data_IF_706880509036
#
_entry.id   IF_706880509036
#
_cell.length_a   1.000
_cell.length_b   1.000
_cell.length_c   1.000
_cell.angle_alpha   90.00
_cell.angle_beta   90.00
_cell.angle_gamma   90.00
#
_symmetry.space_group_name_H-M   'P 1'
#
loop_
_entity.id
_entity.type
_entity.pdbx_description
1 polymer ?
#
# COMPACT_ATOMS: atom_id res chain seq x y z
N UNK A 1 -5.54 27.60 47.12
CA UNK A 1 -5.08 28.42 46.05
C UNK A 1 -4.67 27.39 45.11
N UNK A 2 -5.55 26.59 44.08
CA UNK A 2 -5.38 25.44 43.15
C UNK A 2 -4.71 26.29 42.05
N UNK A 3 -3.91 26.08 41.55
CA UNK A 3 -2.85 26.53 40.60
C UNK A 3 -3.40 25.92 39.33
N UNK A 4 -4.65 25.68 38.87
CA UNK A 4 -5.08 25.42 37.75
C UNK A 4 -3.82 25.29 36.66
N UNK A 5 -3.28 24.33 36.45
CA UNK A 5 -2.06 23.78 35.44
C UNK A 5 -3.15 24.15 34.35
N UNK A 6 -2.68 25.32 33.64
CA UNK A 6 -2.86 25.77 32.02
C UNK A 6 -2.77 24.42 31.10
N UNK A 7 -3.89 23.80 31.05
CA UNK A 7 -3.53 23.09 29.97
C UNK A 7 -2.91 23.77 28.79
N UNK A 8 -1.80 22.63 28.38
CA UNK A 8 -0.30 22.79 27.27
C UNK A 8 -1.48 22.84 25.69
N UNK A 9 -1.70 24.27 25.57
CA UNK A 9 -1.96 24.03 24.07
C UNK A 9 -1.24 23.72 23.29
N UNK A 10 -1.74 22.40 21.98
CA UNK A 10 -0.76 21.45 21.38
C UNK A 10 -1.10 22.03 19.94
N UNK A 11 0.27 23.10 19.78
CA UNK A 11 0.64 23.89 18.40
C UNK A 11 0.20 22.79 17.10
N UNK A 12 0.45 21.39 17.17
CA UNK A 12 0.31 20.59 16.25
C UNK A 12 -0.44 18.91 16.90
N UNK A 13 -1.27 18.67 16.58
CA UNK A 13 -2.09 17.86 16.88
C UNK A 13 -2.54 16.32 15.72
N UNK A 14 -1.92 15.24 15.47
CA UNK A 14 -2.03 14.59 14.28
C UNK A 14 -2.46 13.09 15.47
N UNK A 15 -3.11 12.43 15.05
CA UNK A 15 -3.77 11.22 15.66
C UNK A 15 -3.20 10.66 14.24
N UNK A 16 -2.84 9.65 14.35
CA UNK A 16 -3.13 8.24 13.46
C UNK A 16 -3.59 6.77 13.97
N UNK A 17 -4.72 6.20 12.96
CA UNK A 17 -5.33 5.26 13.56
C UNK A 17 -4.50 3.76 12.73
N UNK A 18 -4.72 3.00 13.17
CA UNK A 18 -3.83 1.53 12.23
C UNK A 18 -5.27 0.57 12.94
N UNK A 19 -5.86 -0.09 12.15
CA UNK A 19 -6.84 -1.32 12.61
C UNK A 19 -5.88 -2.25 12.73
N UNK A 20 -6.19 -3.24 13.72
CA UNK A 20 -5.47 -4.48 14.29
C UNK A 20 -5.70 -5.23 13.56
N UNK A 21 -4.66 -6.06 12.57
CA UNK A 21 -4.41 -7.21 11.84
C UNK A 21 -5.80 -7.67 11.04
N UNK A 22 -6.03 -5.82 10.47
CA UNK A 22 -7.56 -5.64 9.40
C UNK A 22 -8.26 -6.76 9.03
N UNK A 23 -7.00 -7.13 8.18
CA UNK A 23 -7.91 -8.26 7.04
C UNK A 23 -8.62 -9.50 7.96
N UNK A 24 -7.43 -9.86 8.98
CA UNK A 24 -7.92 -11.02 9.56
C UNK A 24 -8.92 -11.05 10.47
N UNK A 25 -8.89 -9.97 11.37
CA UNK A 25 -9.99 -9.48 12.13
C UNK A 25 -11.62 -9.40 11.53
N UNK A 26 -11.48 -8.73 9.94
CA UNK A 26 -12.37 -9.07 9.57
C UNK A 26 -12.78 -10.17 8.67
N UNK A 27 -12.17 -11.36 8.69
CA UNK A 27 -12.49 -12.95 8.43
C UNK A 27 -13.06 -13.36 9.36
N UNK A 28 -12.57 -12.79 10.81
CA UNK A 28 -12.89 -13.49 12.41
C UNK A 28 -14.43 -12.72 12.01
N UNK A 29 -14.38 -11.43 12.00
CA UNK A 29 -15.60 -11.15 12.54
C UNK A 29 -17.00 -11.64 11.45
N UNK A 30 -16.58 -11.85 10.11
CA UNK A 30 -17.95 -12.24 8.92
C UNK A 30 -18.05 -14.07 9.14
N UNK A 31 -16.75 -14.20 9.98
CA UNK A 31 -16.64 -15.67 9.90
C UNK A 31 -16.83 -16.36 11.84
N UNK A 32 -17.64 -16.24 12.66
CA UNK A 32 -17.59 -16.56 13.81
C UNK A 32 -16.90 -17.93 14.36
N UNK A 33 -16.90 -18.57 13.09
CA UNK A 33 -15.62 -20.00 13.24
C UNK A 33 -14.65 -20.46 13.35
N UNK A 34 -14.28 -18.55 12.77
CA UNK A 34 -12.50 -18.36 12.89
C UNK A 34 -12.46 -17.59 14.42
N UNK A 35 -13.35 -16.97 14.85
CA UNK A 35 -13.04 -16.37 16.35
C UNK A 35 -12.12 -17.78 17.10
N UNK A 36 -10.93 -16.78 17.55
CA UNK A 36 -9.75 -16.98 18.70
C UNK A 36 -8.93 -18.52 17.84
N UNK A 37 -9.03 -18.43 16.46
CA UNK A 37 -8.51 -19.07 15.64
C UNK A 37 -7.51 -18.54 15.23
N UNK A 38 -5.94 -18.89 14.98
CA UNK A 38 -4.59 -19.12 14.36
C UNK A 38 -4.99 -19.04 12.90
N UNK A 39 -5.44 -17.56 12.20
CA UNK A 39 -5.70 -17.31 10.74
C UNK A 39 -4.77 -16.58 10.34
N UNK A 40 -4.47 -17.55 8.42
CA UNK A 40 -3.46 -16.02 7.69
C UNK A 40 -4.32 -16.06 6.60
N UNK A 41 -3.99 -14.64 6.17
CA UNK A 41 -4.31 -13.98 4.96
C UNK A 41 -4.03 -14.15 3.75
N UNK A 42 -4.20 -14.84 2.29
CA UNK A 42 -3.29 -14.70 1.33
C UNK A 42 -3.78 -14.88 0.38
N UNK A 43 -2.91 -14.27 -0.80
CA UNK A 43 -3.40 -13.72 -2.40
C UNK A 43 -4.25 -15.07 -2.74
N UNK A 44 -5.26 -15.53 -2.28
CA UNK A 44 -5.91 -16.47 -2.59
C UNK A 44 -6.15 -18.09 -2.11
N UNK A 45 -7.17 -18.52 -2.64
CA UNK A 45 -6.30 -20.22 -2.53
C UNK A 45 -5.27 -21.12 -2.84
N UNK A 46 -4.55 -20.56 -4.16
CA UNK A 46 -2.84 -20.79 -4.56
C UNK A 46 -1.75 -19.81 -3.68
N UNK A 47 -2.52 -18.99 -2.60
CA UNK A 47 -0.94 -18.14 -2.36
C UNK A 47 -0.59 -19.37 -1.45
N UNK A 48 0.99 -18.66 -1.25
CA UNK A 48 1.71 -19.59 -0.65
C UNK A 48 2.10 -18.59 0.32
N UNK A 49 2.21 -17.36 0.51
CA UNK A 49 2.60 -15.85 1.48
C UNK A 49 1.83 -15.56 2.14
N UNK A 50 2.04 -15.44 3.50
CA UNK A 50 1.08 -15.32 4.66
C UNK A 50 1.41 -13.49 3.72
N UNK A 51 0.14 -12.74 4.12
CA UNK A 51 -0.05 -11.02 3.61
C UNK A 51 -0.61 -10.65 4.85
N UNK A 52 -1.76 -11.36 5.90
CA UNK A 52 -1.19 -10.73 7.17
C UNK A 52 -1.73 -11.72 8.03
N UNK A 53 -1.77 -11.67 9.32
CA UNK A 53 -2.58 -12.80 10.18
C UNK A 53 -2.97 -12.49 11.56
N UNK A 54 -3.60 -13.00 12.16
CA UNK A 54 -4.66 -12.58 13.69
C UNK A 54 -3.50 -12.98 14.55
N UNK A 55 -4.05 -12.31 15.87
CA UNK A 55 -2.99 -12.00 16.73
C UNK A 55 -2.50 -13.15 17.29
N UNK A 56 -3.74 -14.38 17.62
CA UNK A 56 -3.74 -16.09 17.92
C UNK A 56 -2.77 -16.60 17.24
N UNK A 57 -2.39 -15.96 15.87
CA UNK A 57 -1.41 -16.69 14.89
C UNK A 57 -0.09 -15.98 14.99
N UNK A 58 0.00 -14.90 15.51
CA UNK A 58 1.14 -14.23 16.44
C UNK A 58 1.77 -14.72 17.16
N UNK A 59 0.50 -15.08 18.03
CA UNK A 59 1.42 -15.75 19.57
C UNK A 59 2.61 -17.43 19.33
N UNK A 60 1.92 -17.69 18.01
CA UNK A 60 2.89 -18.77 17.70
C UNK A 60 3.93 -18.46 16.74
N UNK A 61 4.55 -16.95 16.63
CA UNK A 61 5.61 -16.41 15.65
C UNK A 61 5.45 -16.24 14.17
N UNK A 62 3.71 -16.96 13.95
CA UNK A 62 3.65 -16.35 12.56
C UNK A 62 3.46 -14.89 12.20
N UNK A 63 4.17 -14.61 11.21
CA UNK A 63 4.22 -12.81 10.64
C UNK A 63 4.11 -13.00 9.14
N UNK A 64 3.90 -11.47 8.81
CA UNK A 64 3.82 -11.51 7.75
C UNK A 64 4.98 -11.80 6.54
N UNK A 65 4.79 -12.06 5.62
CA UNK A 65 5.12 -12.59 4.46
C UNK A 65 6.28 -13.75 4.93
N UNK A 66 5.69 -14.71 5.65
CA UNK A 66 6.32 -16.29 6.19
C UNK A 66 5.51 -17.38 5.06
N UNK A 67 5.92 -17.80 4.62
CA UNK A 67 4.95 -19.31 3.73
C UNK A 67 4.48 -20.08 4.22
N UNK A 68 2.93 -20.33 4.12
CA UNK A 68 1.84 -21.03 4.52
C UNK A 68 2.63 -22.56 4.95
N UNK A 69 3.30 -23.12 4.73
CA UNK A 69 3.79 -24.42 4.66
C UNK A 69 5.16 -24.19 5.77
N UNK A 70 5.44 -23.30 6.23
CA UNK A 70 6.17 -22.46 7.88
C UNK A 70 5.33 -22.53 8.68
N UNK A 71 4.32 -21.46 8.35
CA UNK A 71 3.35 -21.36 9.70
C UNK A 71 2.76 -23.04 10.09
N UNK A 72 2.27 -23.57 9.02
CA UNK A 72 1.72 -24.43 9.65
C UNK A 72 2.32 -25.71 10.71
N UNK A 73 3.94 -25.39 9.90
CA UNK A 73 5.02 -26.08 10.79
C UNK A 73 5.03 -25.49 12.00
N UNK A 74 4.80 -24.92 12.58
CA UNK A 74 4.99 -23.62 14.00
C UNK A 74 3.23 -23.83 14.75
N UNK A 75 2.14 -23.61 14.15
CA UNK A 75 1.11 -24.11 14.36
C UNK A 75 0.07 -24.91 13.58
N UNK A 76 -0.07 -26.27 14.03
CA UNK A 76 -0.67 -27.32 13.93
C UNK A 76 -2.58 -27.00 13.36
N UNK A 77 -3.12 -25.91 14.06
CA UNK A 77 -4.61 -25.79 13.98
C UNK A 77 -4.45 -24.19 13.06
N UNK A 78 -3.47 -24.02 12.62
CA UNK A 78 -2.96 -22.66 11.63
C UNK A 78 -3.90 -23.13 10.33
N UNK A 79 -5.09 -22.31 10.07
CA UNK A 79 -6.03 -21.95 9.40
C UNK A 79 -5.47 -20.56 8.12
N UNK A 80 -5.45 -21.34 7.05
CA UNK A 80 -5.33 -20.30 5.45
C UNK A 80 -6.68 -19.80 5.43
N UNK A 81 -7.20 -18.58 4.79
CA UNK A 81 -7.89 -18.24 4.47
C UNK A 81 -7.29 -16.94 2.76
N UNK A 82 -8.29 -17.14 2.30
CA UNK A 82 -7.90 -16.39 0.75
C UNK A 82 -8.39 -14.73 1.17
N UNK A 83 -8.24 -14.03 0.64
CA UNK A 83 -8.28 -12.39 0.46
C UNK A 83 -9.72 -12.42 0.43
N UNK A 84 -10.16 -11.22 0.68
CA UNK A 84 -11.39 -10.95 -0.18
C UNK A 84 -11.54 -9.43 -0.45
N UNK A 85 -10.93 -8.25 -1.65
CA UNK A 85 -10.32 -7.34 -1.40
C UNK A 85 -11.29 -6.12 -1.45
N UNK A 86 -12.48 -6.87 -2.09
CA UNK A 86 -13.80 -6.10 -1.67
C UNK A 86 -14.65 -5.90 -0.66
N UNK A 87 -14.64 -6.94 0.53
CA UNK A 87 -15.22 -6.98 1.40
C UNK A 87 -14.06 -5.98 2.46
N UNK A 88 -12.63 -5.98 2.13
CA UNK A 88 -11.90 -4.98 3.10
C UNK A 88 -11.93 -3.64 2.47
N UNK A 89 -11.97 -3.20 1.24
CA UNK A 89 -12.84 -2.17 0.52
C UNK A 89 -13.56 -1.36 1.06
N UNK A 90 -14.72 -2.36 1.33
CA UNK A 90 -16.35 -1.51 1.74
C UNK A 90 -16.05 -1.22 3.51
N UNK A 91 -15.46 -2.16 4.52
CA UNK A 91 -14.88 -1.76 5.41
C UNK A 91 -13.70 -0.67 5.65
N UNK A 92 -13.15 -0.54 4.98
CA UNK A 92 -12.19 0.66 5.29
C UNK A 92 -12.52 1.53 4.58
N UNK A 93 -13.47 1.59 3.44
CA UNK A 93 -14.27 2.98 3.11
C UNK A 93 -15.10 3.63 3.96
N UNK A 94 -16.47 2.86 4.80
CA UNK A 94 -16.91 3.29 5.69
C UNK A 94 -16.13 3.90 6.92
N UNK A 95 -14.97 3.01 6.81
CA UNK A 95 -14.04 3.96 8.76
C UNK A 95 -13.60 4.91 8.46
N UNK A 96 -12.94 5.13 6.87
CA UNK A 96 -12.55 6.81 6.49
C UNK A 96 -13.55 7.61 6.41
N UNK A 97 -15.05 7.58 5.82
CA UNK A 97 -15.78 8.41 5.72
C UNK A 97 -16.11 9.06 6.86
N UNK A 98 -16.09 7.52 7.71
CA UNK A 98 -16.19 8.63 9.39
C UNK A 98 -15.57 9.56 10.20
N UNK A 99 -14.20 8.76 9.52
CA UNK A 99 -13.25 10.00 10.22
C UNK A 99 -13.41 11.82 9.52
N UNK A 100 -13.81 11.94 8.58
CA UNK A 100 -14.31 13.14 8.07
C UNK A 100 -14.76 13.88 8.81
N UNK A 101 -16.04 13.45 9.73
CA UNK A 101 -16.71 14.26 10.89
C UNK A 101 -15.72 14.38 11.81
N UNK A 102 -15.15 14.57 12.04
CA UNK A 102 -13.63 15.13 13.12
C UNK A 102 -12.61 16.52 12.30
N UNK A 103 -12.66 15.71 11.55
CA UNK A 103 -11.90 17.06 10.38
C UNK A 103 -11.86 16.63 9.47
N UNK A 104 -12.19 17.57 8.52
CA UNK A 104 -11.96 17.50 7.02
C UNK A 104 -10.15 17.33 6.29
N UNK A 105 -9.09 17.38 7.21
CA UNK A 105 -7.97 17.14 7.56
C UNK A 105 -7.83 15.73 7.44
N UNK A 106 -8.04 14.70 6.92
CA UNK A 106 -7.48 13.33 6.67
C UNK A 106 -6.95 13.06 5.54
N UNK A 107 -5.62 12.35 5.77
CA UNK A 107 -4.92 11.53 5.08
C UNK A 107 -5.25 9.94 4.75
N UNK A 108 -5.79 9.27 4.16
CA UNK A 108 -5.38 7.65 3.90
C UNK A 108 -4.71 7.62 3.86
N UNK A 109 -3.96 6.99 4.65
CA UNK A 109 -2.20 6.22 4.47
C UNK A 109 -2.36 4.87 3.87
N UNK A 110 -3.28 4.15 3.92
CA UNK A 110 -3.73 2.68 3.64
C UNK A 110 -4.92 2.28 3.60
N UNK A 111 -5.42 1.43 3.27
CA UNK A 111 -6.39 0.18 3.78
C UNK A 111 -7.03 0.47 5.52
N UNK A 112 -6.03 0.40 6.02
CA UNK A 112 -6.12 0.25 7.28
C UNK A 112 -6.01 1.44 8.38
N UNK A 113 -5.23 2.08 7.47
CA UNK A 113 -4.49 2.93 8.35
C UNK A 113 -4.88 4.94 7.64
N UNK A 114 -5.03 6.07 8.42
CA UNK A 114 -5.82 7.07 8.51
C UNK A 114 -5.15 7.83 9.20
N UNK A 115 -4.02 9.32 8.85
CA UNK A 115 -3.87 10.22 9.46
C UNK A 115 -4.67 11.55 9.40
N UNK A 116 -5.06 11.98 11.02
CA UNK A 116 -6.08 12.91 11.00
C UNK A 116 -5.49 14.10 11.38
N UNK A 117 -5.23 15.57 11.12
CA UNK A 117 -5.07 16.71 11.89
C UNK A 117 -6.31 17.77 12.62
N UNK A 118 -5.76 17.30 13.60
CA UNK A 118 -6.83 17.71 14.72
C UNK A 118 -6.41 18.80 15.28
N UNK A 119 -5.32 20.19 14.92
CA UNK A 119 -5.26 20.77 15.56
C UNK A 119 -6.08 22.11 15.61
N UNK A 120 -7.00 22.20 14.40
CA UNK A 120 -7.93 23.16 14.35
C UNK A 120 -9.20 22.82 15.63
N UNK A 121 -9.39 21.53 15.76
CA UNK A 121 -10.64 21.37 16.20
C UNK A 121 -10.51 21.29 17.71
N UNK A 122 -9.55 21.24 18.52
CA UNK A 122 -9.50 21.71 19.76
C UNK A 122 -10.69 22.44 20.73
N UNK A 123 -10.76 23.54 19.76
CA UNK A 123 -11.33 24.32 20.59
C UNK A 123 -12.85 23.45 20.55
N UNK A 124 -13.35 23.08 19.45
CA UNK A 124 -14.50 22.46 18.97
C UNK A 124 -15.00 21.19 20.29
N UNK A 125 -13.97 20.03 19.90
CA UNK A 125 -14.07 18.96 20.44
C UNK A 125 -13.31 18.62 21.47
N UNK A 126 -12.47 19.80 22.09
CA UNK A 126 -11.95 19.35 23.48
C UNK A 126 -10.38 18.86 23.43
N UNK A 127 -9.88 18.61 24.24
CA UNK A 127 -8.60 18.33 24.30
C UNK A 127 -7.94 17.32 23.48
N UNK A 128 -6.79 17.20 22.79
CA UNK A 128 -6.20 16.02 21.86
C UNK A 128 -6.70 14.56 22.42
N UNK A 129 -6.23 14.35 23.58
CA UNK A 129 -6.17 12.86 24.09
C UNK A 129 -8.34 12.53 24.05
N UNK A 130 -8.88 13.80 24.33
CA UNK A 130 -10.55 13.25 24.02
C UNK A 130 -10.82 13.21 22.96
N UNK A 131 -10.42 13.86 21.76
CA UNK A 131 -10.50 13.58 20.56
C UNK A 131 -9.78 12.31 19.93
N UNK A 132 -9.09 11.61 20.77
CA UNK A 132 -7.90 10.71 20.03
C UNK A 132 -9.24 9.48 20.37
N UNK A 133 -9.96 9.45 21.75
CA UNK A 133 -10.57 8.39 22.72
C UNK A 133 -12.08 8.78 22.04
N UNK A 134 -12.56 9.80 21.26
CA UNK A 134 -13.87 9.66 20.56
C UNK A 134 -13.84 9.12 19.09
N UNK A 135 -12.47 9.28 18.54
CA UNK A 135 -12.69 8.72 17.21
C UNK A 135 -11.64 7.57 17.51
N UNK A 136 -11.32 6.76 18.27
CA UNK A 136 -11.41 5.00 18.44
C UNK A 136 -12.78 4.97 18.68
N UNK A 137 -13.22 5.43 19.47
CA UNK A 137 -14.58 5.12 19.76
C UNK A 137 -15.30 4.74 18.67
N UNK A 138 -15.83 6.12 18.28
CA UNK A 138 -16.32 6.20 16.48
C UNK A 138 -15.72 5.18 15.33
N UNK A 139 -14.45 4.61 15.30
CA UNK A 139 -14.12 3.49 14.84
C UNK A 139 -14.73 2.06 14.57
N UNK A 140 -14.31 1.82 16.22
CA UNK A 140 -15.00 0.81 16.92
C UNK A 140 -16.59 0.30 16.32
N UNK A 141 -17.52 1.51 16.63
CA UNK A 141 -18.41 1.27 16.29
C UNK A 141 -18.90 1.65 15.49
N UNK A 142 -18.51 2.08 14.07
CA UNK A 142 -18.55 2.21 12.38
C UNK A 142 -18.34 1.00 12.16
N UNK A 143 -17.34 0.05 12.73
CA UNK A 143 -16.71 -0.90 12.19
C UNK A 143 -17.09 -2.61 12.61
N UNK A 144 -18.41 -2.21 12.91
CA UNK A 144 -19.21 -3.60 13.92
C UNK A 144 -18.14 -4.27 14.72
N UNK A 145 -17.33 -3.41 15.86
CA UNK A 145 -16.42 -4.05 16.82
C UNK A 145 -14.76 -4.44 16.79
N UNK A 146 -14.21 -3.98 15.09
CA UNK A 146 -13.12 -3.76 15.22
C UNK A 146 -12.12 -3.00 15.97
N UNK A 147 -11.20 -3.40 16.27
CA UNK A 147 -10.12 -2.80 17.19
C UNK A 147 -9.28 -2.65 16.44
N UNK A 148 -9.19 -0.96 16.58
CA UNK A 148 -7.66 -0.26 16.22
C UNK A 148 -6.93 0.50 17.72
N UNK A 149 -5.64 0.10 17.22
CA UNK A 149 -3.99 1.33 17.94
C UNK A 149 -4.25 2.59 17.27
N UNK A 150 -4.11 3.62 18.54
CA UNK A 150 -4.36 4.81 17.89
C UNK A 150 -2.75 5.65 18.50
N UNK A 151 -2.49 6.66 17.64
CA UNK A 151 -1.05 7.22 18.09
C UNK A 151 -1.47 8.87 18.15
N UNK A 152 -1.31 9.87 19.37
CA UNK A 152 -1.26 10.70 19.17
C UNK A 152 -0.10 11.74 19.48
N UNK A 153 -0.03 12.62 18.61
CA UNK A 153 1.85 13.47 18.69
C UNK A 153 1.49 14.52 17.71
N UNK A 154 2.96 15.60 18.08
CA UNK A 154 2.75 16.61 17.02
C UNK A 154 3.15 16.43 15.52
N UNK A 155 3.13 15.25 15.39
CA UNK A 155 3.90 14.96 13.95
C UNK A 155 3.32 13.56 13.39
N UNK A 156 3.48 12.92 12.25
CA UNK A 156 3.10 11.98 11.54
C UNK A 156 3.93 10.83 12.38
N UNK A 157 5.09 11.21 12.43
CA UNK A 157 6.18 10.56 12.18
C UNK A 157 5.91 9.46 13.81
N UNK A 158 6.27 10.31 14.50
CA UNK A 158 5.93 10.15 16.35
C UNK A 158 4.34 9.11 16.52
N UNK A 159 3.68 10.01 15.37
CA UNK A 159 1.98 9.56 15.78
C UNK A 159 2.27 8.17 15.51
N UNK A 160 2.52 8.06 14.51
CA UNK A 160 2.78 6.32 13.88
C UNK A 160 3.61 5.48 14.64
N UNK A 161 4.77 6.04 15.24
CA UNK A 161 5.25 5.21 16.35
C UNK A 161 4.58 4.90 17.61
N UNK A 162 3.96 5.72 18.23
CA UNK A 162 2.97 6.15 18.76
C UNK A 162 2.18 4.59 19.17
N UNK A 163 1.29 4.66 17.81
CA UNK A 163 0.67 3.85 17.76
C UNK A 163 0.69 2.13 17.56
N UNK A 164 2.05 1.98 17.68
CA UNK A 164 3.09 0.77 17.65
C UNK A 164 2.86 0.28 19.14
N UNK A 165 3.18 1.08 20.00
CA UNK A 165 3.28 0.76 21.35
C UNK A 165 2.37 -0.37 22.34
N UNK A 166 1.69 -0.23 22.08
CA UNK A 166 -0.08 -0.48 23.00
C UNK A 166 -0.56 -1.07 21.68
N UNK A 167 0.28 -2.10 21.18
CA UNK A 167 -0.81 -3.30 20.15
C UNK A 167 -1.00 -4.07 20.81
N UNK A 168 -2.84 -5.12 20.71
CA UNK A 168 -3.45 -4.48 20.23
C UNK A 168 -4.45 -3.64 21.03
N UNK A 169 -5.56 -2.74 20.08
CA UNK A 169 -6.09 -1.94 20.93
C UNK A 169 -5.77 -1.00 21.88
N UNK A 170 -4.71 -0.41 21.76
CA UNK A 170 -3.91 0.75 22.51
C UNK A 170 -4.29 1.99 21.76
N UNK A 171 -4.24 2.67 23.09
CA UNK A 171 -3.96 4.63 22.32
C UNK A 171 -3.26 4.69 23.52
N UNK A 172 -1.82 5.27 22.69
CA UNK A 172 -0.48 6.39 22.68
C UNK A 172 -0.69 7.77 22.76
N UNK A 173 -0.28 8.34 23.42
CA UNK A 173 -0.02 9.68 23.68
C UNK A 173 1.76 10.12 23.87
N UNK A 174 1.85 10.98 22.58
CA UNK A 174 3.35 11.46 22.98
C UNK A 174 3.38 12.08 22.49
N UNK A 175 2.96 14.08 23.81
CA UNK A 175 2.93 15.01 23.50
C UNK A 175 4.14 15.81 22.97
N UNK A 176 3.78 16.69 22.14
CA UNK A 176 5.11 17.28 21.24
C UNK A 176 6.71 17.82 22.26
N UNK A 177 6.18 18.16 23.29
CA UNK A 177 7.21 18.84 23.87
C UNK A 177 8.27 17.25 24.63
N UNK A 178 7.17 16.22 24.34
CA UNK A 178 8.04 14.72 24.92
C UNK A 178 8.62 13.89 23.64
N UNK A 179 8.04 14.22 22.50
CA UNK A 179 8.76 13.25 21.17
C UNK A 179 10.33 13.57 21.27
N UNK A 180 10.85 14.20 21.32
CA UNK A 180 12.37 14.33 21.54
C UNK A 180 13.21 13.34 22.36
N UNK A 181 11.98 13.00 23.36
CA UNK A 181 13.18 12.11 24.68
C UNK A 181 12.38 11.30 24.22
N UNK A 182 11.16 10.62 24.14
CA UNK A 182 10.49 9.63 24.18
C UNK A 182 11.38 8.70 22.90
N UNK A 183 12.14 9.55 21.42
CA UNK A 183 12.20 8.79 20.64
C UNK A 183 14.12 9.00 20.36
N UNK A 184 14.71 9.11 21.88
CA UNK A 184 15.95 9.33 21.67
C UNK A 184 17.00 8.02 22.01
N UNK A 185 15.84 7.28 22.69
CA UNK A 185 16.83 5.71 22.68
C UNK A 185 15.92 4.83 21.34
N UNK A 186 15.15 4.97 20.81
CA UNK A 186 14.17 4.42 19.24
C UNK A 186 15.24 3.80 18.65
N UNK A 187 15.16 2.58 18.03
CA UNK A 187 15.94 2.61 17.04
C UNK A 187 15.85 3.40 15.43
N UNK A 188 16.34 4.31 14.51
CA UNK A 188 15.84 4.74 13.71
C UNK A 188 15.18 4.37 12.63
N UNK A 189 15.39 2.88 12.31
CA UNK A 189 14.83 1.72 11.71
C UNK A 189 13.17 1.66 12.14
N UNK A 190 12.80 1.55 13.25
CA UNK A 190 11.81 1.70 13.83
C UNK A 190 10.78 2.83 13.39
N UNK A 191 11.41 3.84 13.17
CA UNK A 191 10.29 5.36 12.47
C UNK A 191 10.10 5.01 10.75
N UNK A 192 8.70 5.07 10.76
CA UNK A 192 8.61 5.31 9.73
C UNK A 192 9.24 5.46 8.30
N UNK A 193 9.26 5.06 6.91
CA UNK A 193 9.99 5.42 5.54
C UNK A 193 12.17 5.07 5.91
N UNK A 194 12.20 4.75 7.14
CA UNK A 194 13.52 3.91 7.44
C UNK A 194 13.77 2.74 7.40
N UNK A 195 14.20 2.24 5.81
CA UNK A 195 13.91 0.98 5.52
C UNK A 195 15.38 0.66 5.43
N UNK A 196 15.73 -0.96 5.43
CA UNK A 196 17.72 -1.32 5.51
C UNK A 196 18.12 -0.26 4.53
N UNK A 197 17.76 0.05 3.72
CA UNK A 197 18.86 1.19 2.80
C UNK A 197 19.38 2.26 3.25
N UNK A 198 18.30 2.67 3.67
CA UNK A 198 18.72 4.34 4.89
C UNK A 198 19.04 3.93 5.88
N UNK A 199 18.48 2.44 6.85
CA UNK A 199 19.36 2.59 8.19
C UNK A 199 20.65 2.00 7.97
N UNK A 200 21.18 1.20 7.06
CA UNK A 200 22.36 0.95 6.94
C UNK A 200 23.56 1.96 6.44
N UNK A 201 22.92 3.14 5.53
CA UNK A 201 23.79 4.74 5.22
C UNK A 201 23.73 4.89 6.58
N UNK A 202 23.05 5.40 7.70
CA UNK A 202 22.72 5.80 8.44
C UNK A 202 23.98 4.80 9.83
N UNK A 203 23.66 3.77 9.86
CA UNK A 203 24.27 3.11 10.53
C UNK A 203 26.45 3.03 10.39
N UNK A 204 26.29 3.05 8.91
CA UNK A 204 27.82 3.73 8.59
C UNK A 204 28.38 4.35 9.05
N UNK A 205 27.85 5.89 9.85
CA UNK A 205 28.01 6.83 10.38
C UNK A 205 27.53 6.97 11.69
N UNK A 206 27.22 5.77 12.25
CA UNK A 206 27.75 5.73 13.93
C UNK A 206 26.08 6.67 14.17
N UNK A 207 24.90 6.21 13.02
CA UNK A 207 23.83 6.56 14.07
C UNK A 207 22.44 5.16 13.54
N UNK A 208 22.31 4.92 15.20
CA UNK A 208 21.93 3.41 15.30
C UNK A 208 20.30 4.15 16.28
N UNK A 209 20.38 4.86 16.73
CA UNK A 209 18.87 5.07 17.65
C UNK A 209 18.97 6.76 16.98
N UNK A 210 17.69 6.91 17.16
CA UNK A 210 17.39 8.23 16.90
C UNK A 210 17.79 9.63 17.69
N UNK A 211 18.51 9.24 19.31
CA UNK A 211 19.06 10.32 19.95
C UNK A 211 20.77 10.84 18.76
N UNK A 212 21.12 9.81 18.25
CA UNK A 212 22.11 9.77 17.25
C UNK A 212 22.49 10.78 16.35
N UNK A 213 20.88 11.11 15.52
CA UNK A 213 20.85 11.62 14.83
C UNK A 213 21.31 12.93 15.20
N UNK A 214 21.29 13.81 16.04
CA UNK A 214 22.02 15.58 16.31
C UNK A 214 23.41 15.35 15.83
N UNK A 215 23.96 14.24 16.09
CA UNK A 215 25.43 14.60 15.71
C UNK A 215 25.67 14.03 14.24
N UNK A 216 24.89 14.09 13.81
CA UNK A 216 24.84 13.99 11.73
C UNK A 216 24.49 14.96 11.18
N UNK A 217 25.43 16.09 10.63
CA UNK A 217 24.92 17.34 10.48
C UNK A 217 24.02 16.98 9.09
N UNK A 218 22.85 17.43 8.69
CA UNK A 218 21.44 17.64 7.97
C UNK A 218 21.91 17.88 6.17
N UNK A 219 23.18 18.06 5.80
CA UNK A 219 23.56 18.33 4.64
C UNK A 219 24.29 16.81 4.72
N UNK A 220 24.33 15.98 5.20
CA UNK A 220 25.03 14.77 4.52
C UNK A 220 23.39 13.86 4.37
N UNK A 221 22.71 14.09 4.65
CA UNK A 221 21.23 13.26 4.67
C UNK A 221 20.90 14.02 3.30
N UNK A 222 21.10 15.25 3.60
CA UNK A 222 20.16 16.24 2.44
C UNK A 222 21.04 16.10 0.51
N UNK A 223 22.50 15.74 0.81
CA UNK A 223 23.36 15.04 -0.66
C UNK A 223 22.74 14.01 -0.83
N UNK A 224 22.65 12.91 -0.06
CA UNK A 224 22.12 11.49 -0.55
C UNK A 224 20.89 11.22 -0.80
N UNK A 225 20.19 12.16 -0.17
CA UNK A 225 18.54 11.73 -0.28
C UNK A 225 17.35 12.88 -0.77
N UNK A 226 17.92 13.67 -0.42
CA UNK A 226 17.22 15.21 -0.97
C UNK A 226 16.59 15.67 -0.48
N UNK A 227 15.26 15.99 0.12
CA UNK A 227 13.73 16.34 0.63
C UNK A 227 13.62 15.21 1.70
N UNK A 228 14.11 14.50 1.73
CA UNK A 228 13.44 12.69 1.80
C UNK A 228 14.56 12.89 3.35
N UNK A 229 16.06 12.93 2.90
CA UNK A 229 17.36 13.13 3.53
C UNK A 229 17.15 14.39 5.03
N UNK A 230 16.72 15.72 4.56
CA UNK A 230 16.18 16.54 5.41
C UNK A 230 15.02 16.08 6.60
N UNK A 231 13.81 15.68 5.73
CA UNK A 231 13.09 15.15 6.62
C UNK A 231 13.16 14.06 7.83
N UNK A 232 13.64 12.65 7.40
CA UNK A 232 14.62 11.90 8.33
C UNK A 232 14.94 12.41 9.23
N UNK A 233 16.14 13.50 9.17
CA UNK A 233 17.09 14.36 10.40
C UNK A 233 16.21 14.83 11.14
N UNK A 234 14.51 15.71 11.01
CA UNK A 234 13.58 15.96 11.67
C UNK A 234 12.64 15.12 12.39
N UNK A 235 12.60 13.92 11.16
CA UNK A 235 11.74 12.75 12.05
C UNK A 235 12.36 12.32 13.59
N UNK A 236 13.62 11.93 13.33
CA UNK A 236 14.23 11.31 14.33
C UNK A 236 14.40 11.97 15.70
N UNK A 237 13.73 13.39 15.57
CA UNK A 237 13.95 14.37 16.75
C UNK A 237 12.73 14.60 17.11
N UNK A 238 11.79 13.96 16.81
CA UNK A 238 9.85 14.07 17.12
C UNK A 238 9.39 15.49 16.43
N UNK A 239 9.69 15.84 15.23
CA UNK A 239 9.65 17.51 14.32
C UNK A 239 9.38 17.10 13.16
N UNK A 240 8.83 15.49 12.55
CA UNK A 240 8.62 15.75 11.44
C UNK A 240 7.71 16.49 10.56
N UNK A 241 8.11 17.59 9.73
CA UNK A 241 7.34 18.43 8.94
C UNK A 241 6.53 18.41 8.13
N UNK A 242 5.84 17.18 7.06
CA UNK A 242 5.06 17.08 6.70
C UNK A 242 3.75 16.73 7.13
N UNK A 243 3.09 17.73 6.36
CA UNK A 243 1.62 18.06 6.76
C UNK A 243 1.11 16.90 6.36
N UNK A 244 -0.56 16.81 6.55
CA UNK A 244 -1.36 15.61 6.83
C UNK A 244 -1.90 16.33 5.03
N UNK A 245 -1.85 15.36 4.32
CA UNK A 245 -2.00 15.63 3.22
C UNK A 245 -2.92 14.78 2.10
N UNK A 246 -4.32 15.62 2.32
CA UNK A 246 -5.69 15.54 1.75
C UNK A 246 -5.93 15.13 0.57
N UNK A 247 -4.92 15.49 -0.41
CA UNK A 247 -5.22 15.21 -1.94
C UNK A 247 -4.42 14.43 -2.16
N UNK A 248 -5.63 13.59 -3.17
CA UNK A 248 -5.31 12.41 -4.33
C UNK A 248 -4.58 12.68 -5.09
N UNK A 249 -3.19 12.36 -5.17
CA UNK A 249 -2.28 12.87 -5.67
C UNK A 249 -2.54 11.85 -7.34
N UNK A 250 -2.26 12.25 -9.17
CA UNK A 250 -2.30 11.49 -9.75
C UNK A 250 -1.19 10.30 -9.53
N UNK A 251 -1.14 8.82 -9.90
CA UNK A 251 -0.15 8.00 -9.86
C UNK A 251 1.23 8.21 -10.59
N UNK A 252 1.95 7.91 -9.93
CA UNK A 252 3.61 8.30 -10.63
C UNK A 252 3.93 7.19 -11.76
N UNK A 253 3.23 6.14 -11.79
CA UNK A 253 2.92 4.68 -12.54
C UNK A 253 1.64 3.77 -12.37
N UNK A 254 1.67 3.00 -13.70
CA UNK A 254 0.28 1.87 -13.58
C UNK A 254 0.81 0.59 -13.49
N UNK A 255 0.96 -0.34 -12.68
CA UNK A 255 1.89 -1.61 -13.01
C UNK A 255 1.04 -2.81 -12.31
N UNK A 256 1.63 -3.74 -12.99
CA UNK A 256 1.19 -5.19 -12.99
C UNK A 256 2.63 -6.12 -13.09
N UNK A 257 2.04 -7.00 -12.38
CA UNK A 257 3.04 -8.28 -11.93
C UNK A 257 2.68 -9.41 -11.55
N UNK A 258 3.52 -10.61 -11.87
CA UNK A 258 3.02 -11.66 -11.79
C UNK A 258 4.15 -13.03 -11.79
N UNK A 259 3.88 -13.83 -10.39
CA UNK A 259 4.92 -14.47 -10.25
C UNK A 259 4.42 -16.07 -11.78
N UNK A 260 5.13 -16.90 -11.85
CA UNK A 260 5.22 -17.98 -13.20
C UNK A 260 5.49 -18.81 -12.09
N UNK A 261 5.12 -20.20 -12.37
CA UNK A 261 5.64 -21.53 -11.88
C UNK A 261 7.31 -21.30 -12.10
N UNK A 262 8.08 -21.99 -11.40
CA UNK A 262 9.44 -21.98 -11.37
C UNK A 262 10.29 -22.29 -12.44
N UNK A 263 11.05 -21.49 -12.95
CA UNK A 263 12.17 -21.93 -14.18
C UNK A 263 11.01 -22.69 -15.10
N UNK A 264 10.27 -21.64 -15.82
CA UNK A 264 9.34 -21.16 -16.78
C UNK A 264 10.20 -21.23 -17.90
N UNK A 265 10.95 -21.83 -19.08
CA UNK A 265 11.51 -21.55 -20.16
C UNK A 265 10.52 -22.13 -21.41
N UNK A 266 9.13 -22.08 -21.27
CA UNK A 266 8.36 -22.18 -22.37
C UNK A 266 7.95 -20.97 -23.11
N UNK A 267 8.47 -20.15 -23.96
CA UNK A 267 7.87 -18.73 -24.67
C UNK A 267 6.42 -18.86 -24.53
N UNK A 268 5.65 -19.76 -24.88
CA UNK A 268 4.28 -19.82 -24.94
C UNK A 268 3.59 -19.60 -23.92
N UNK A 269 4.11 -19.87 -22.67
CA UNK A 269 3.73 -19.62 -21.52
C UNK A 269 4.17 -18.64 -21.32
N UNK A 270 5.00 -17.86 -21.31
CA UNK A 270 5.83 -16.59 -21.04
C UNK A 270 5.15 -15.61 -21.53
N UNK A 271 4.78 -15.55 -22.87
CA UNK A 271 3.54 -15.38 -23.87
C UNK A 271 2.34 -14.99 -23.35
N UNK A 272 1.87 -15.57 -22.79
CA UNK A 272 0.52 -15.70 -21.60
C UNK A 272 0.38 -14.96 -20.45
N UNK A 273 1.47 -14.90 -19.98
CA UNK A 273 1.86 -14.01 -18.83
C UNK A 273 1.98 -12.96 -19.12
N UNK A 274 2.59 -12.15 -20.14
CA UNK A 274 2.41 -11.34 -20.91
C UNK A 274 1.52 -10.43 -21.23
N UNK A 275 0.56 -11.45 -22.12
CA UNK A 275 -0.63 -10.33 -22.50
C UNK A 275 -1.36 -10.40 -21.08
N UNK A 276 -1.57 -11.48 -20.38
CA UNK A 276 -2.32 -11.49 -19.09
C UNK A 276 -1.92 -10.08 -18.65
N UNK A 277 -0.80 -9.72 -17.77
CA UNK A 277 -0.85 -8.47 -17.59
C UNK A 277 -0.80 -7.30 -18.74
N UNK A 278 -0.65 -6.93 -20.01
CA UNK A 278 -0.84 -6.48 -20.78
C UNK A 278 -2.27 -6.06 -20.51
N UNK A 279 -3.16 -6.53 -20.40
CA UNK A 279 -4.92 -6.61 -20.62
C UNK A 279 -5.23 -5.89 -19.09
N UNK A 280 -4.08 -6.41 -17.90
CA UNK A 280 -4.71 -5.94 -16.69
C UNK A 280 -3.99 -4.62 -16.34
N UNK A 281 -2.93 -4.27 -16.91
CA UNK A 281 -2.75 -2.73 -17.12
C UNK A 281 -3.38 -1.87 -18.09
N UNK A 282 -3.63 -2.64 -18.84
CA UNK A 282 -4.87 -1.69 -19.62
C UNK A 282 -6.02 -1.04 -19.14
N UNK A 283 -6.41 -2.26 -18.48
CA UNK A 283 -7.84 -2.43 -18.01
C UNK A 283 -7.52 -0.96 -16.88
N UNK A 284 -6.62 -1.14 -16.34
CA UNK A 284 -6.66 -0.42 -14.88
C UNK A 284 -6.12 1.30 -15.57
N UNK A 285 -5.10 1.37 -16.65
CA UNK A 285 -5.58 2.66 -17.51
C UNK A 285 -6.92 3.13 -17.55
N UNK A 286 -7.49 2.17 -18.39
CA UNK A 286 -9.08 2.74 -19.18
C UNK A 286 -10.12 2.80 -17.84
N UNK A 287 -9.66 2.20 -16.43
CA UNK A 287 -10.61 2.78 -15.24
C UNK A 287 -10.20 4.05 -14.62
N UNK A 288 -9.12 4.69 -14.74
CA UNK A 288 -9.10 5.71 -14.30
C UNK A 288 -8.49 7.07 -15.56
N UNK A 289 -9.26 6.17 -16.72
CA UNK A 289 -9.21 7.79 -17.72
C UNK A 289 -7.70 7.37 -17.96
N UNK A 290 -6.47 7.09 -17.62
CA UNK A 290 -5.38 7.36 -18.04
C UNK A 290 -4.55 6.76 -19.69
N UNK A 291 -3.94 7.17 -20.05
CA UNK A 291 -3.34 6.45 -21.41
C UNK A 291 -1.87 6.83 -20.93
N UNK A 292 -0.67 5.74 -21.63
CA UNK A 292 0.94 6.23 -21.34
C UNK A 292 1.51 5.85 -22.47
N UNK A 293 2.80 6.72 -22.83
CA UNK A 293 3.30 5.63 -23.95
C UNK A 293 4.50 5.16 -23.69
N UNK A 294 5.18 5.24 -22.07
CA UNK A 294 6.88 4.38 -22.00
C UNK A 294 6.35 3.27 -20.78
N UNK A 295 6.46 2.60 -21.15
CA UNK A 295 6.54 1.04 -20.43
C UNK A 295 7.82 0.87 -20.16
N UNK A 296 8.01 0.34 -18.69
CA UNK A 296 9.02 -0.77 -18.09
C UNK A 296 8.39 -2.40 -18.30
N UNK A 297 9.03 -2.92 -19.04
CA UNK A 297 9.03 -4.55 -19.56
C UNK A 297 9.84 -4.96 -18.87
N UNK A 298 9.93 -6.32 -17.69
CA UNK A 298 10.89 -6.99 -16.97
C UNK A 298 10.41 -8.56 -16.56
N UNK A 299 11.61 -9.11 -17.51
CA UNK A 299 11.08 -10.72 -16.51
C UNK A 299 12.30 -10.87 -15.36
N UNK A 300 12.16 -11.72 -14.32
CA UNK A 300 12.90 -11.93 -13.39
C UNK A 300 13.75 -13.18 -13.89
N UNK A 301 14.69 -13.87 -14.03
CA UNK A 301 15.50 -14.80 -14.22
C UNK A 301 16.56 -15.15 -12.97
N UNK A 302 16.77 -16.69 -13.09
CA UNK A 302 17.76 -16.53 -11.61
C UNK A 302 19.14 -15.56 -12.08
N UNK A 303 19.20 -15.23 -11.00
CA UNK A 303 20.33 -13.70 -10.87
C UNK A 303 20.24 -12.42 -10.97
N UNK A 304 18.48 -12.49 -11.36
CA UNK A 304 17.97 -11.20 -11.42
C UNK A 304 17.23 -10.58 -12.52
N UNK A 305 16.87 -9.65 -13.08
CA UNK A 305 15.92 -9.13 -13.91
C UNK A 305 16.36 -8.69 -15.35
N UNK A 306 16.16 -9.22 -16.08
CA UNK A 306 16.17 -8.87 -17.33
C UNK A 306 15.02 -7.50 -17.53
N UNK A 307 14.95 -6.32 -17.89
CA UNK A 307 14.25 -5.63 -18.03
C UNK A 307 14.71 -4.31 -18.56
N UNK A 308 13.59 -3.78 -19.52
CA UNK A 308 13.85 -2.52 -20.48
C UNK A 308 12.90 -1.41 -20.50
N UNK A 309 12.73 -0.28 -20.66
CA UNK A 309 12.13 0.51 -20.99
C UNK A 309 11.65 0.87 -22.79
N UNK A 310 10.44 0.34 -23.04
CA UNK A 310 10.21 0.76 -24.30
C UNK A 310 9.21 1.71 -24.53
N UNK A 311 9.02 2.16 -25.58
CA UNK A 311 7.92 3.13 -26.11
C UNK A 311 6.94 3.33 -27.43
N UNK A 312 5.58 2.87 -27.02
CA UNK A 312 4.57 2.96 -28.24
C UNK A 312 4.68 4.57 -29.16
N UNK A 313 3.96 4.41 -30.22
CA UNK A 313 4.31 5.82 -31.03
C UNK A 313 3.64 6.80 -30.40
N UNK A 314 2.37 6.66 -29.86
CA UNK A 314 1.63 7.34 -29.33
C UNK A 314 1.21 7.10 -28.01
N UNK A 315 0.48 7.92 -26.98
CA UNK A 315 0.13 6.93 -25.67
C UNK A 315 -1.26 6.44 -25.91
N UNK A 316 -1.32 5.32 -25.16
CA UNK A 316 -2.38 4.30 -25.22
C UNK A 316 -2.78 3.64 -23.77
N UNK A 317 -4.01 3.08 -23.72
CA UNK A 317 -4.33 2.54 -22.81
C UNK A 317 -4.74 1.16 -23.37
N UNK A 318 -4.78 0.60 -24.42
CA UNK A 318 -4.94 -0.44 -25.74
C UNK A 318 -3.95 -1.85 -24.93
N UNK A 319 -4.40 -2.96 -24.41
CA UNK A 319 -3.65 -3.96 -24.12
C UNK A 319 -2.70 -4.71 -25.22
N UNK A 320 -3.66 -4.62 -26.49
CA UNK A 320 -2.48 -4.99 -27.66
C UNK A 320 -1.57 -4.15 -28.15
N UNK A 321 -1.33 -3.29 -27.76
CA UNK A 321 0.13 -2.17 -27.48
C UNK A 321 0.71 -2.33 -27.02
N UNK A 322 0.63 -2.54 -25.80
CA UNK A 322 1.33 -3.14 -24.48
C UNK A 322 1.91 -4.43 -24.83
N UNK A 323 1.15 -5.22 -25.40
CA UNK A 323 1.34 -6.86 -25.39
C UNK A 323 2.69 -6.87 -26.86
N UNK A 324 2.57 -5.90 -27.51
CA UNK A 324 3.06 -6.30 -28.91
C UNK A 324 4.99 -5.55 -28.38
N UNK A 325 4.72 -4.50 -27.60
CA UNK A 325 6.21 -4.24 -26.29
C UNK A 325 6.76 -4.76 -26.08
N UNK A 326 5.72 -5.90 -25.35
CA UNK A 326 6.25 -7.28 -24.51
C UNK A 326 7.10 -8.59 -25.52
N UNK A 327 6.38 -8.52 -26.76
CA UNK A 327 6.93 -9.44 -27.95
C UNK A 327 8.15 -8.59 -28.36
N UNK A 328 8.41 -7.79 -28.33
CA UNK A 328 10.01 -6.98 -28.97
C UNK A 328 10.91 -7.02 -27.66
N UNK A 329 10.68 -7.08 -26.19
CA UNK A 329 10.83 -6.76 -25.31
C UNK A 329 11.91 -8.69 -25.18
N UNK A 330 10.69 -9.58 -25.71
CA UNK A 330 11.20 -10.88 -25.83
C UNK A 330 12.55 -11.56 -26.61
N UNK A 331 11.70 -10.90 -27.75
CA UNK A 331 12.64 -11.37 -29.25
C UNK A 331 14.20 -10.63 -28.86
N UNK A 332 14.37 -9.65 -28.18
CA UNK A 332 15.38 -8.64 -28.38
C UNK A 332 16.28 -8.99 -26.54
N UNK A 333 15.78 -9.53 -25.73
CA UNK A 333 16.39 -9.49 -24.25
C UNK A 333 16.56 -10.77 -23.49
N UNK A 334 15.61 -11.72 -24.34
CA UNK A 334 15.15 -13.51 -23.26
C UNK A 334 15.97 -14.10 -24.40
N UNK A 335 17.05 -14.97 -23.94
CA UNK A 335 17.84 -15.81 -24.45
C UNK A 335 17.01 -17.27 -23.96
N UNK A 336 16.07 -17.49 -23.42
CA UNK A 336 15.56 -19.15 -23.04
C UNK A 336 15.93 -19.17 -21.67
N UNK A 337 16.24 -18.32 -21.02
CA UNK A 337 16.73 -18.90 -18.91
C UNK A 337 14.93 -19.05 -18.42
N UNK A 338 15.80 -19.67 -17.78
CA UNK A 338 13.87 -19.72 -17.04
C UNK A 338 13.64 -18.87 -15.94
N UNK A 339 12.43 -18.27 -16.23
CA UNK A 339 11.60 -17.23 -15.49
C UNK A 339 10.83 -17.44 -14.25
N UNK A 340 10.34 -16.55 -13.35
CA UNK A 340 9.95 -16.35 -12.16
C UNK A 340 8.75 -15.89 -12.39
N UNK A 341 9.04 -14.61 -12.81
CA UNK A 341 7.82 -13.11 -12.97
C UNK A 341 7.78 -12.47 -13.87
N UNK A 342 6.53 -12.21 -14.68
CA UNK A 342 6.66 -10.90 -15.59
C UNK A 342 6.32 -9.38 -14.57
N UNK A 343 6.50 -9.03 -15.07
CA UNK A 343 6.35 -7.62 -14.53
C UNK A 343 5.84 -6.46 -15.97
N UNK A 344 5.20 -5.57 -16.08
CA UNK A 344 4.88 -4.86 -17.16
C UNK A 344 4.24 -2.98 -15.81
N UNK A 345 4.71 -2.21 -16.17
CA UNK A 345 4.38 -0.35 -15.54
C UNK A 345 4.37 0.61 -16.84
N UNK A 346 3.29 1.19 -16.82
CA UNK A 346 3.03 2.09 -17.74
C UNK A 346 3.58 3.25 -16.73
N UNK A 347 4.99 4.33 -17.21
CA UNK A 347 5.55 4.98 -16.28
C UNK A 347 4.73 6.78 -17.10
N UNK A 348 4.72 7.25 -15.76
CA UNK A 348 4.08 8.97 -16.76
C UNK A 348 3.20 8.62 -16.88
N UNK A 349 1.72 7.94 -16.12
CA UNK A 349 0.59 7.77 -16.99
C UNK A 349 0.32 9.45 -16.63
N UNK A 350 -0.43 9.62 -18.15
CA UNK A 350 -1.48 10.92 -18.10
C UNK A 350 -3.08 10.66 -18.12
N UNK A 351 -2.98 11.46 -17.92
CA UNK A 351 -5.35 11.49 -18.11
C UNK A 351 -5.22 11.84 -19.67
N UNK A 352 -6.05 10.79 -20.15
CA UNK A 352 -6.24 10.74 -21.27
C UNK A 352 -6.97 12.07 -21.91
N UNK A 353 -6.33 12.71 -23.02
CA UNK A 353 -6.77 13.65 -23.61
C UNK A 353 -7.69 12.91 -24.71
N UNK A 354 -9.23 13.83 -24.61
CA UNK A 354 -9.69 13.55 -26.16
C UNK A 354 -10.08 14.69 -27.08
N UNK A 355 -8.85 15.43 -27.35
CA UNK A 355 -8.41 15.86 -28.51
C UNK A 355 -8.14 14.51 -29.22
N UNK A 356 -8.80 14.69 -30.42
CA UNK A 356 -8.91 13.87 -31.73
C UNK A 356 -7.86 14.12 -32.42
N UNK A 357 -6.92 13.10 -32.62
CA UNK A 357 -5.80 13.36 -33.45
C UNK A 357 -5.81 13.02 -34.82
N UNK A 358 -5.61 14.36 -35.62
CA UNK A 358 -5.57 14.48 -37.03
C UNK A 358 -4.99 13.33 -37.68
N UNK A 359 -4.10 12.41 -37.34
CA UNK A 359 -3.46 11.46 -38.45
C UNK A 359 -3.67 10.21 -37.82
N UNK A 360 -4.05 9.85 -36.23
CA UNK A 360 -3.96 9.24 -35.51
C UNK A 360 -5.23 8.28 -35.85
N UNK A 361 -5.89 7.64 -36.97
CA UNK A 361 -6.92 6.80 -37.03
C UNK A 361 -7.32 5.86 -35.87
N UNK A 362 -7.30 6.25 -34.45
CA UNK A 362 -7.64 5.63 -33.16
C UNK A 362 -9.02 5.28 -33.52
N UNK A 363 -9.58 3.66 -34.26
CA UNK A 363 -10.73 3.49 -34.00
C UNK A 363 -11.44 3.37 -32.91
N UNK A 364 -12.57 4.65 -33.00
CA UNK A 364 -13.10 5.07 -32.10
C UNK A 364 -14.02 3.52 -31.45
N UNK A 365 -14.36 3.05 -32.84
CA UNK A 365 -14.88 1.78 -32.51
C UNK A 365 -14.26 0.71 -31.57
N UNK A 366 -13.06 0.70 -31.36
CA UNK A 366 -12.18 0.40 -30.43
C UNK A 366 -12.16 0.34 -28.71
N UNK A 367 -12.33 1.67 -28.72
CA UNK A 367 -12.70 2.31 -27.25
C UNK A 367 -14.07 2.06 -26.58
N UNK A 368 -15.26 1.99 -27.73
CA UNK A 368 -15.96 1.72 -27.50
C UNK A 368 -16.56 -0.13 -27.00
N UNK A 369 -15.55 -0.93 -28.20
CA UNK A 369 -15.42 -2.46 -27.72
C UNK A 369 -14.65 -2.48 -26.35
N UNK A 370 -14.06 -2.09 -26.10
CA UNK A 370 -13.06 -1.97 -24.40
C UNK A 370 -14.65 -1.32 -23.63
N UNK A 371 -14.54 -0.66 -23.76
CA UNK A 371 -15.83 -0.17 -22.93
C UNK A 371 -16.72 -1.28 -22.67
N UNK A 372 -17.56 -1.77 -23.20
CA UNK A 372 -18.04 -3.03 -23.23
C UNK A 372 -17.61 -4.03 -22.50
N UNK A 373 -16.43 -4.47 -23.21
CA UNK A 373 -15.47 -5.69 -22.57
C UNK A 373 -15.34 -5.12 -20.84
N UNK A 374 -14.93 -4.58 -20.75
CA UNK A 374 -14.58 -3.61 -19.05
C UNK A 374 -15.83 -4.00 -18.39
N UNK A 375 -16.96 -3.28 -18.97
CA UNK A 375 -18.72 -3.26 -18.23
C UNK A 375 -18.90 -5.02 -17.76
N UNK A 376 -18.73 -5.71 -18.54
CA UNK A 376 -19.14 -7.05 -18.93
C UNK A 376 -17.82 -7.76 -17.75
N UNK A 377 -16.88 -7.46 -17.11
CA UNK A 377 -16.02 -7.97 -16.66
C UNK A 377 -15.87 -7.23 -15.31
N UNK A 378 -16.68 -5.96 -15.21
CA UNK A 378 -16.78 -5.70 -13.74
C UNK A 378 -17.93 -6.16 -13.17
N UNK A 379 -19.13 -6.65 -14.26
CA UNK A 379 -20.65 -7.33 -13.54
C UNK A 379 -20.46 -9.06 -13.44
N UNK A 380 -19.92 -9.78 -14.46
CA UNK A 380 -19.47 -10.82 -14.24
C UNK A 380 -18.38 -11.45 -13.37
N UNK A 381 -17.36 -11.04 -13.11
CA UNK A 381 -16.43 -10.97 -12.86
C UNK A 381 -14.59 -10.75 -13.74
N UNK A 382 -13.49 -10.65 -13.34
CA UNK A 382 -12.27 -10.13 -13.95
C UNK A 382 -12.22 -11.03 -15.50
N UNK A 383 -11.87 -10.90 -16.37
CA UNK A 383 -11.72 -11.76 -17.32
C UNK A 383 -12.95 -12.66 -17.87
N UNK A 384 -14.34 -12.33 -17.57
CA UNK A 384 -14.87 -13.32 -18.50
C UNK A 384 -15.27 -12.82 -19.97
N UNK A 385 -14.76 -11.63 -20.08
CA UNK A 385 -14.30 -11.46 -21.65
C UNK A 385 -13.02 -11.62 -21.94
N UNK A 386 -12.28 -12.24 -22.61
CA UNK A 386 -11.21 -12.17 -22.79
C UNK A 386 -10.22 -12.60 -23.90
N UNK A 387 -9.35 -12.28 -24.37
CA UNK A 387 -8.95 -12.94 -25.77
C UNK A 387 -8.62 -14.51 -25.39
N UNK A 388 -8.74 -15.22 -26.16
CA UNK A 388 -8.86 -16.97 -26.37
C UNK A 388 -7.99 -17.34 -26.11
N UNK A 389 -6.70 -16.57 -26.34
CA UNK A 389 -5.13 -17.23 -25.57
C UNK A 389 -5.27 -16.93 -24.04
N UNK A 390 -6.09 -16.14 -23.52
CA UNK A 390 -5.94 -15.97 -22.16
C UNK A 390 -7.17 -17.06 -21.49
N UNK A 391 -7.13 -18.18 -21.85
CA UNK A 391 -8.46 -19.55 -21.32
C UNK A 391 -7.24 -20.35 -20.56
N UNK A 392 -5.72 -19.93 -21.06
CA UNK A 392 -4.62 -20.49 -19.76
C UNK A 392 -4.09 -19.98 -18.99
N UNK A 393 -4.80 -18.87 -18.95
CA UNK A 393 -3.64 -17.47 -17.78
C UNK A 393 -4.10 -18.32 -16.32
N UNK A 394 -3.45 -17.60 -15.44
CA UNK A 394 -3.43 -18.11 -14.22
C UNK A 394 -4.32 -17.81 -13.34
N UNK A 395 -5.30 -18.87 -12.59
CA UNK A 395 -6.57 -18.50 -11.93
C UNK A 395 -6.07 -16.87 -10.99
N UNK A 396 -4.88 -17.27 -10.33
CA UNK A 396 -4.78 -16.05 -9.12
C UNK A 396 -5.60 -15.23 -9.05
N UNK A 397 -5.74 -14.68 -8.04
CA UNK A 397 -6.77 -13.38 -7.80
C UNK A 397 -5.65 -12.49 -8.23
N UNK A 398 -6.08 -10.91 -8.34
CA UNK A 398 -5.38 -9.86 -7.76
C UNK A 398 -5.16 -9.51 -6.64
N UNK A 399 -3.45 -8.97 -6.50
CA UNK A 399 -2.85 -9.16 -5.46
C UNK A 399 -2.79 -8.24 -4.62
N UNK A 400 -3.55 -8.16 -3.74
CA UNK A 400 -2.88 -7.18 -2.69
C UNK A 400 -1.80 -6.29 -2.63
N UNK A 401 -1.43 -4.90 -3.37
CA UNK A 401 -0.41 -4.60 -3.16
C UNK A 401 -0.12 -3.79 -1.66
N UNK A 402 1.32 -3.52 -1.30
CA UNK A 402 1.35 -2.83 -0.27
C UNK A 402 0.92 -1.22 -0.72
N UNK A 403 0.24 -0.61 0.72
CA UNK A 403 -0.36 0.51 0.84
C UNK A 403 -1.33 0.94 -0.29
N UNK A 404 -2.23 -0.43 -0.46
CA UNK A 404 -3.27 -0.58 -0.80
C UNK A 404 -4.21 0.38 -0.23
N UNK A 405 -5.19 1.50 -0.90
CA UNK A 405 -6.09 2.09 -0.20
C UNK A 405 -7.35 2.16 -0.70
N UNK A 406 -8.85 2.66 -0.17
CA UNK A 406 -9.96 2.41 -0.35
C UNK A 406 -10.57 2.84 -1.61
N UNK A 407 -11.65 2.75 -1.87
CA UNK A 407 -12.33 3.51 -3.47
C UNK A 407 -12.51 5.02 -2.77
N UNK A 408 -12.09 5.74 -3.87
CA UNK A 408 -12.50 7.17 -3.60
C UNK A 408 -10.75 7.85 -2.94
N UNK A 409 -10.17 6.75 -2.97
CA UNK A 409 -8.75 7.15 -2.26
C UNK A 409 -7.68 6.89 -3.45
N UNK A 410 -6.74 7.15 -3.50
CA UNK A 410 -5.15 7.28 -4.24
C UNK A 410 -5.10 5.69 -3.91
N UNK A 411 -5.87 4.84 -5.03
CA UNK A 411 -5.47 3.34 -4.90
C UNK A 411 -3.69 3.04 -5.47
N UNK A 412 -3.46 2.05 -4.73
CA UNK A 412 -1.94 1.62 -5.36
C UNK A 412 -2.60 0.56 -6.74
N UNK A 413 -2.07 1.33 -7.99
CA UNK A 413 -2.44 1.09 -9.21
C UNK A 413 -1.31 0.13 -9.79
#
# INVERSE_FOLDING_TARGET
MIKEKRQKIWDRAIILIDMNAFFASIEQFDFPELQGQPIGITNGWDGTTIITCSYEARAFGIKTGMRVKEAKKRCNSFVKRPSRPKRYAEVSSRIMNELISFTPDVEVFSVDEAFLDITRCQKLLGNPEKIAQLVKKRVHDCSDGLLCSVGLSGDKTTAKYAAKLKKPDGLTVIPPWASKNVLHHVPVTDLCGIAKGIGSFLAERGVYVCGDMQNLPIGVLAKRFGNLGRRIWFMAQGLDPEPVNINVASPKSIGHGKVMPPNTKDIYIIKVFFLHMSEKVAERLRKYSFEAQRFFIGIKINGGWLSGKLYTNYATCDGRDIYKLCLSFLKKYWLGEGAYQVQITALDPKLRNQQLRLFDGINENRMDLYKAVDEVNQRYGNFSLSPARLMHRSKMPNVIAPAWKPFGHRQTI
#
